data_IF_523745760119
#
_entry.id   IF_523745760119
#
_cell.length_a   1.000
_cell.length_b   1.000
_cell.length_c   1.000
_cell.angle_alpha   90.00
_cell.angle_beta   90.00
_cell.angle_gamma   90.00
#
_symmetry.space_group_name_H-M   'P 1'
#
loop_
_entity.id
_entity.type
_entity.pdbx_description
1 polymer ?
#
# COMPACT_ATOMS: atom_id res chain seq x y z
N UNK A 1 -14.22 -12.04 -1.30
CA UNK A 1 -13.42 -12.05 -0.02
C UNK A 1 -13.46 -10.92 0.34
N UNK A 2 -13.72 -10.27 1.74
CA UNK A 2 -13.82 -8.66 2.58
C UNK A 2 -12.20 -8.52 2.57
N UNK A 3 -13.05 -7.36 2.58
CA UNK A 3 -10.84 -6.19 2.16
C UNK A 3 -10.86 -5.17 3.86
N UNK A 4 -9.84 -5.00 3.92
CA UNK A 4 -9.35 -4.20 4.88
C UNK A 4 -8.99 -2.93 4.64
N UNK A 5 -9.20 -1.79 5.20
CA UNK A 5 -9.06 -0.37 5.09
C UNK A 5 -7.16 -0.45 4.89
N UNK A 6 -6.35 0.24 4.03
CA UNK A 6 -4.93 0.54 3.95
C UNK A 6 -4.72 0.61 5.22
N UNK A 7 -5.21 1.26 6.09
CA UNK A 7 -4.27 1.53 7.52
C UNK A 7 -4.13 0.18 8.48
N UNK A 8 -4.76 -0.67 7.72
CA UNK A 8 -4.15 -2.72 8.13
C UNK A 8 -2.53 -2.66 7.64
N UNK A 9 -2.26 -2.44 6.90
CA UNK A 9 -1.02 -2.51 6.19
C UNK A 9 0.19 -1.33 6.89
N UNK A 10 -0.04 -0.41 7.82
CA UNK A 10 0.71 0.11 8.46
C UNK A 10 2.30 -0.09 8.74
N UNK A 11 1.59 -0.81 10.01
CA UNK A 11 2.85 -1.93 10.76
C UNK A 11 4.15 -2.40 9.45
N UNK A 12 3.22 -2.61 8.28
CA UNK A 12 3.97 -3.47 7.66
C UNK A 12 4.55 -2.71 6.28
N UNK A 13 4.10 -1.73 5.98
CA UNK A 13 4.56 -0.60 5.06
C UNK A 13 6.01 -0.08 6.34
N UNK A 14 5.50 0.26 7.37
CA UNK A 14 6.74 0.72 8.09
C UNK A 14 8.04 0.02 8.05
N UNK A 15 7.90 -1.30 8.85
CA UNK A 15 8.76 -2.81 8.69
C UNK A 15 9.89 -3.06 7.90
N UNK A 16 8.93 -2.75 6.00
CA UNK A 16 9.64 -3.15 4.66
C UNK A 16 10.04 -2.26 4.30
N UNK A 17 9.60 -0.86 4.23
CA UNK A 17 10.01 0.19 3.84
C UNK A 17 9.99 1.27 4.26
N UNK A 18 9.88 1.88 5.79
CA UNK A 18 10.39 2.59 6.04
C UNK A 18 9.10 3.62 6.17
N UNK A 19 7.89 3.46 5.47
CA UNK A 19 6.72 4.35 5.22
C UNK A 19 5.80 4.17 6.32
N UNK A 20 5.40 5.43 6.99
CA UNK A 20 4.12 5.86 7.79
C UNK A 20 2.85 6.07 6.84
N UNK A 21 1.82 4.84 6.19
CA UNK A 21 1.34 5.05 5.56
C UNK A 21 -0.47 5.41 5.97
N UNK A 22 -0.33 5.97 7.35
CA UNK A 22 -1.84 6.24 7.44
C UNK A 22 -2.04 7.46 7.38
N UNK A 23 -1.28 8.07 7.22
CA UNK A 23 -0.98 9.98 6.45
C UNK A 23 -0.09 9.84 5.31
N UNK A 24 0.44 9.01 4.64
CA UNK A 24 0.86 9.33 3.47
C UNK A 24 -0.13 9.35 2.40
N UNK A 25 0.03 10.29 1.50
CA UNK A 25 -1.05 10.70 0.09
C UNK A 25 -0.11 9.79 -0.79
N UNK A 26 -0.74 9.14 -2.10
CA UNK A 26 -0.58 8.06 -3.11
C UNK A 26 -1.53 8.58 -4.37
N UNK A 27 -0.77 8.85 -4.98
CA UNK A 27 -1.18 8.98 -6.18
C UNK A 27 -1.54 7.77 -7.26
N UNK A 28 -2.70 7.25 -7.79
CA UNK A 28 -2.62 5.76 -8.52
C UNK A 28 -1.75 6.22 -9.15
N UNK A 29 -1.51 5.56 -10.15
CA UNK A 29 -0.42 4.86 -11.22
C UNK A 29 -1.69 4.74 -12.76
N UNK A 30 -2.51 4.05 -12.13
CA UNK A 30 -3.34 3.50 -13.19
C UNK A 30 -5.09 4.77 -13.54
N UNK A 31 -5.80 4.87 -12.42
CA UNK A 31 -6.56 6.14 -12.73
C UNK A 31 -6.07 7.55 -12.07
N UNK A 32 -5.00 7.95 -11.36
CA UNK A 32 -4.93 9.29 -11.06
C UNK A 32 -5.39 9.60 -10.06
N UNK A 33 -6.17 8.87 -9.41
CA UNK A 33 -6.69 9.43 -8.22
C UNK A 33 -5.52 9.45 -7.13
N UNK A 34 -5.38 10.80 -6.44
CA UNK A 34 -4.99 11.13 -5.25
C UNK A 34 -5.81 11.27 -3.90
N UNK A 35 -5.28 10.32 -2.81
CA UNK A 35 -5.97 10.13 -1.85
C UNK A 35 -5.03 9.48 -0.69
N UNK A 36 -5.50 9.41 0.82
CA UNK A 36 -4.51 8.88 2.27
C UNK A 36 -4.64 7.30 1.59
N UNK A 37 -3.28 6.98 1.49
CA UNK A 37 -3.39 5.27 1.22
C UNK A 37 -4.22 4.51 2.58
N UNK A 38 -4.03 4.84 3.56
CA UNK A 38 -5.13 4.48 5.07
C UNK A 38 -6.63 4.10 3.95
N UNK A 39 -7.02 4.74 3.14
CA UNK A 39 -8.51 4.56 2.40
C UNK A 39 -8.16 3.56 1.40
N UNK A 40 -6.84 3.12 0.80
CA UNK A 40 -7.05 2.08 -0.04
C UNK A 40 -7.68 0.85 0.25
N UNK A 41 -7.41 -0.36 -0.84
CA UNK A 41 -8.05 -1.12 -0.31
C UNK A 41 -6.99 -2.31 -0.25
N UNK A 42 -6.52 -2.63 1.43
CA UNK A 42 -5.67 -3.76 1.18
C UNK A 42 -6.81 -5.23 1.93
N UNK A 43 -5.40 -6.48 1.03
CA UNK A 43 -5.97 -7.51 0.93
C UNK A 43 -4.57 -8.41 1.69
N UNK A 44 -5.02 -9.30 2.98
CA UNK A 44 -3.72 -9.68 4.11
C UNK A 44 -3.96 -11.11 3.79
N UNK A 45 -3.11 -11.51 3.97
CA UNK A 45 -2.38 -13.17 3.96
C UNK A 45 -1.27 -13.43 4.42
N UNK A 46 -1.58 -14.52 4.99
CA UNK A 46 -0.23 -15.40 5.87
C UNK A 46 1.06 -15.15 5.14
N UNK A 47 1.13 -15.00 3.56
CA UNK A 47 2.37 -14.55 2.94
C UNK A 47 2.75 -13.33 2.43
N UNK A 48 1.84 -12.32 2.54
CA UNK A 48 1.73 -11.03 2.53
C UNK A 48 0.59 -9.85 2.19
N UNK A 49 0.54 -9.43 1.65
CA UNK A 49 -0.48 -8.21 1.22
C UNK A 49 -0.50 -7.49 0.04
N UNK A 50 -1.40 -7.03 -0.50
CA UNK A 50 -1.98 -6.46 -1.98
C UNK A 50 -2.67 -5.11 -1.51
N UNK A 51 -2.29 -3.75 -1.63
CA UNK A 51 -2.72 -2.89 -1.43
C UNK A 51 -3.44 -2.28 -2.73
N UNK A 52 -5.13 -2.29 -2.97
CA UNK A 52 -5.64 -1.51 -4.02
C UNK A 52 -6.25 -0.04 -4.03
N UNK A 53 -6.52 0.67 -5.31
CA UNK A 53 -6.92 1.90 -5.41
C UNK A 53 -8.71 1.26 -5.07
N UNK A 54 -9.36 2.03 -4.24
CA UNK A 54 -10.60 1.86 -3.90
C UNK A 54 -11.49 2.27 -5.05
N UNK A 55 -10.61 3.06 -5.58
CA UNK A 55 -12.00 3.66 -6.98
C UNK A 55 -11.45 2.67 -8.20
N UNK A 56 -10.10 2.50 -8.86
CA UNK A 56 -10.37 1.78 -9.74
C UNK A 56 -9.63 0.29 -9.67
N UNK A 57 -9.77 -0.16 -8.01
CA UNK A 57 -9.58 -1.78 -8.05
C UNK A 57 -7.94 -1.93 -8.89
N UNK A 58 -7.45 -0.86 -9.57
CA UNK A 58 -5.39 -1.02 -10.16
C UNK A 58 -4.90 -1.56 -8.43
N UNK A 59 -3.57 -2.48 -8.81
CA UNK A 59 -2.84 -2.82 -7.74
C UNK A 59 -2.01 -1.63 -7.67
N UNK A 60 -1.61 -0.93 -6.93
CA UNK A 60 -0.99 -0.36 -5.95
C UNK A 60 0.25 -0.35 -5.39
N UNK A 61 0.30 -1.27 -4.58
CA UNK A 61 1.46 -2.28 -3.86
C UNK A 61 1.35 -3.49 -3.77
N UNK A 62 2.27 -4.54 -3.94
CA UNK A 62 2.02 -5.66 -3.27
C UNK A 62 3.54 -6.20 -2.53
N UNK A 63 3.49 -6.75 -1.13
CA UNK A 63 4.26 -6.82 -0.44
C UNK A 63 4.40 -8.46 -0.29
N UNK A 64 5.27 -9.23 -0.34
CA UNK A 64 5.31 -10.48 0.01
C UNK A 64 6.40 -11.07 0.76
N UNK A 65 6.44 -11.45 1.76
CA UNK A 65 7.32 -12.14 3.09
C UNK A 65 7.76 -13.36 2.75
N UNK A 66 9.34 -13.58 2.30
CA UNK A 66 9.33 -15.09 2.50
C UNK A 66 10.76 -15.38 3.52
N UNK A 67 10.92 -16.18 3.78
CA UNK A 67 11.80 -16.56 4.74
C UNK A 67 13.44 -15.66 4.45
N UNK A 68 13.90 -15.57 3.42
CA UNK A 68 15.25 -15.29 3.27
C UNK A 68 14.93 -13.39 2.81
N UNK A 69 13.85 -12.82 2.25
CA UNK A 69 13.93 -11.78 1.74
C UNK A 69 12.76 -11.50 1.69
N UNK A 70 12.23 -10.05 1.48
CA UNK A 70 10.85 -9.18 1.07
C UNK A 70 10.63 -8.76 0.08
N UNK A 71 9.52 -9.17 -0.81
CA UNK A 71 9.55 -8.50 -2.44
C UNK A 71 8.40 -7.71 -1.65
N UNK A 72 9.05 -6.33 -2.07
CA UNK A 72 7.99 -5.21 -2.60
C UNK A 72 8.07 -4.44 -3.70
N UNK A 73 6.77 -4.41 -4.78
CA UNK A 73 6.28 -3.44 -5.50
C UNK A 73 5.41 -2.34 -4.83
N UNK A 74 6.21 -1.35 -5.37
CA UNK A 74 5.34 -0.16 -5.67
C UNK A 74 5.03 0.42 -7.11
N UNK A 75 5.00 -0.22 -8.07
CA UNK A 75 4.91 0.34 -9.83
C UNK A 75 3.66 0.85 -9.85
N UNK A 76 2.60 0.56 -9.00
CA UNK A 76 1.07 0.88 -9.27
C UNK A 76 0.75 2.28 -8.43
N UNK A 77 1.77 2.64 -7.91
CA UNK A 77 1.68 4.37 -7.26
C UNK A 77 3.00 5.06 -8.79
N UNK A 78 1.97 6.09 -8.96
CA UNK A 78 2.63 6.98 -9.47
C UNK A 78 3.74 7.55 -8.47
N UNK A 79 3.28 7.87 -7.56
CA UNK A 79 3.90 8.88 -5.90
C UNK A 79 3.39 8.17 -4.92
N UNK A 80 4.22 8.20 -3.63
CA UNK A 80 3.96 8.77 -2.11
C UNK A 80 4.45 10.21 -1.73
N UNK A 81 3.84 10.80 -1.28
CA UNK A 81 3.53 12.36 -0.66
C UNK A 81 4.24 12.06 1.00
N UNK A 82 4.81 12.10 1.43
CA UNK A 82 4.81 12.12 3.00
C UNK A 82 5.16 13.57 3.94
N UNK A 83 4.07 14.02 4.81
CA UNK A 83 4.48 15.16 5.49
C UNK A 83 6.26 15.08 5.90
N UNK A 84 7.04 15.91 6.31
CA UNK A 84 7.97 16.01 6.82
C UNK A 84 7.89 17.17 7.93
N UNK A 85 8.20 16.67 9.45
CA UNK A 85 8.66 17.70 10.27
C UNK A 85 8.90 18.85 9.64
#
# INVERSE_FOLDING_TARGET
>A
MTHLDGNALAGLFADTVGIEITAAIGRCGSCHLVFELARANAFVTAIGAVLRCAHCQGVLAVIVQKPQEVLVNLSGLAHIAIARP
#
